data_IF_427874366182
#
_entry.id   IF_427874366182
#
_cell.length_a   1.000
_cell.length_b   1.000
_cell.length_c   1.000
_cell.angle_alpha   90.00
_cell.angle_beta   90.00
_cell.angle_gamma   90.00
#
_symmetry.space_group_name_H-M   'P 1'
#
loop_
_entity.id
_entity.type
_entity.pdbx_description
1 polymer ?
#
# COMPACT_ATOMS: atom_id res chain seq x y z
N UNK A 1 -6.23 -10.71 13.37
CA UNK A 1 -6.84 -10.84 12.28
C UNK A 1 -6.09 -9.77 11.22
N UNK A 2 -5.56 -9.68 10.04
CA UNK A 2 -4.78 -8.56 9.74
C UNK A 2 -5.92 -6.98 9.21
N UNK A 3 -7.29 -7.54 9.19
CA UNK A 3 -8.21 -6.51 9.41
C UNK A 3 -7.84 -5.28 10.76
N UNK A 4 -7.17 -6.15 11.61
CA UNK A 4 -6.93 -5.39 13.07
C UNK A 4 -6.00 -4.42 13.10
N UNK A 5 -4.81 -4.64 12.16
CA UNK A 5 -3.71 -3.96 12.32
C UNK A 5 -3.33 -3.02 10.64
N UNK A 6 -4.98 -2.17 10.33
CA UNK A 6 -4.79 -1.24 9.85
C UNK A 6 -4.32 -0.30 10.69
N UNK A 7 -3.27 0.35 9.67
CA UNK A 7 -2.90 1.52 10.05
C UNK A 7 -3.36 2.85 9.16
N UNK A 8 -4.32 3.64 9.90
CA UNK A 8 -4.35 5.18 9.06
C UNK A 8 -4.01 6.17 9.16
N UNK A 9 -3.55 6.70 8.00
CA UNK A 9 -2.17 7.52 7.59
C UNK A 9 -3.20 8.91 6.85
N UNK A 10 -2.16 10.24 6.97
CA UNK A 10 -2.62 11.34 6.32
C UNK A 10 -4.94 11.40 6.86
N UNK A 11 -4.83 11.44 8.13
CA UNK A 11 -6.30 11.80 8.26
C UNK A 11 -6.99 10.73 8.07
N UNK A 12 -6.64 9.31 7.65
CA UNK A 12 -7.27 8.45 7.26
C UNK A 12 -7.41 8.03 5.71
N UNK A 13 -6.98 9.04 5.05
CA UNK A 13 -6.76 8.70 3.66
C UNK A 13 -5.99 8.22 3.24
N UNK A 14 -4.94 7.01 3.53
CA UNK A 14 -4.18 6.16 3.56
C UNK A 14 -4.30 5.32 4.30
N UNK A 15 -5.20 3.80 4.03
CA UNK A 15 -4.94 2.98 4.89
C UNK A 15 -3.98 1.69 4.51
N UNK A 16 -2.89 1.47 5.40
CA UNK A 16 -1.80 0.52 5.25
C UNK A 16 -1.86 -0.45 6.00
N UNK A 17 -1.22 -2.12 5.20
CA UNK A 17 -1.46 -3.03 5.78
C UNK A 17 0.09 -3.64 5.93
N UNK A 18 0.82 -4.11 6.66
CA UNK A 18 2.06 -4.66 6.91
C UNK A 18 2.11 -6.18 6.90
N UNK A 19 2.30 -6.91 6.10
CA UNK A 19 2.04 -8.67 5.85
C UNK A 19 3.66 -9.29 6.09
N UNK A 20 4.27 -9.81 6.95
CA UNK A 20 5.61 -9.89 7.67
C UNK A 20 5.66 -11.32 7.22
N UNK A 21 6.79 -11.49 6.51
CA UNK A 21 7.48 -13.27 5.78
C UNK A 21 6.75 -14.37 6.58
N UNK A 22 6.99 -13.97 8.05
CA UNK A 22 6.30 -15.64 8.41
C UNK A 22 4.73 -15.80 8.13
N UNK A 23 4.06 -14.85 8.10
CA UNK A 23 2.86 -14.70 8.08
C UNK A 23 2.28 -15.07 6.16
N UNK A 24 3.46 -14.71 5.32
CA UNK A 24 3.39 -15.41 3.86
C UNK A 24 3.47 -16.33 3.51
N UNK A 25 3.92 -17.25 4.68
CA UNK A 25 4.91 -18.77 5.15
C UNK A 25 4.16 -19.68 5.30
N UNK A 26 3.28 -18.93 6.64
CA UNK A 26 2.10 -19.64 7.09
C UNK A 26 0.74 -19.90 6.49
N UNK A 27 0.38 -18.98 5.32
CA UNK A 27 -1.12 -18.35 5.03
C UNK A 27 -1.03 -18.57 3.55
N UNK A 28 0.21 -19.24 2.84
CA UNK A 28 0.76 -19.32 1.42
C UNK A 28 -0.43 -20.18 0.65
N UNK A 29 -0.29 -21.64 1.39
CA UNK A 29 -1.26 -22.71 0.96
C UNK A 29 -2.47 -22.37 1.31
N UNK A 30 -3.54 -21.41 1.77
CA UNK A 30 -4.67 -21.75 2.39
C UNK A 30 -5.90 -20.25 1.42
N UNK A 31 -4.41 -19.33 1.76
CA UNK A 31 -5.66 -18.06 1.66
C UNK A 31 -4.47 -17.01 0.71
N UNK A 32 -4.33 -16.26 -0.04
CA UNK A 32 -3.85 -15.16 -0.07
C UNK A 32 -3.88 -13.88 0.14
N UNK A 33 -3.79 -13.70 1.33
CA UNK A 33 -4.29 -12.66 2.70
C UNK A 33 -4.52 -11.20 2.15
N UNK A 34 -2.87 -10.54 1.40
CA UNK A 34 -3.12 -9.76 0.54
C UNK A 34 -3.27 -9.30 -0.95
N UNK A 35 -3.97 -10.14 -1.03
CA UNK A 35 -4.79 -10.02 -2.67
C UNK A 35 -6.61 -9.45 -2.10
N UNK A 36 -6.68 -9.99 -0.97
CA UNK A 36 -7.95 -9.93 -0.99
C UNK A 36 -8.04 -8.38 -0.23
N UNK A 37 -7.42 -8.11 0.65
CA UNK A 37 -7.34 -7.10 1.74
C UNK A 37 -7.10 -5.87 1.09
N UNK A 38 -6.32 -5.49 0.26
CA UNK A 38 -6.53 -4.40 -0.74
C UNK A 38 -7.51 -4.23 -1.16
N UNK A 39 -8.45 -4.74 -1.71
CA UNK A 39 -10.24 -4.44 -2.31
C UNK A 39 -11.14 -3.86 -1.38
N UNK A 40 -10.90 -4.97 0.22
CA UNK A 40 -11.61 -4.82 1.06
C UNK A 40 -11.28 -3.39 2.11
N UNK A 41 -9.66 -2.74 1.95
CA UNK A 41 -9.53 -1.53 2.59
C UNK A 41 -9.54 -0.58 1.45
N UNK A 42 -10.30 -0.21 0.37
CA UNK A 42 -10.94 0.78 -0.43
C UNK A 42 -12.44 0.79 -0.29
N UNK A 43 -13.16 -0.36 0.32
CA UNK A 43 -14.50 0.25 0.86
C UNK A 43 -14.69 0.99 2.17
N UNK A 44 -13.58 0.80 2.90
CA UNK A 44 -13.44 2.18 4.04
C UNK A 44 -13.72 3.51 3.60
N UNK A 45 -14.80 4.40 4.17
CA UNK A 45 -15.02 5.28 3.87
C UNK A 45 -14.12 6.45 4.03
N UNK A 46 -13.66 7.67 3.53
CA UNK A 46 -12.44 8.44 3.23
C UNK A 46 -11.26 7.89 2.58
N UNK A 47 -10.95 6.77 2.64
CA UNK A 47 -10.05 5.81 1.99
C UNK A 47 -9.73 6.41 0.69
N UNK A 48 -9.11 6.88 0.41
CA UNK A 48 -8.35 7.44 -0.85
C UNK A 48 -7.43 6.57 -1.91
N UNK A 49 -6.32 5.88 -0.65
CA UNK A 49 -5.59 5.08 -1.63
C UNK A 49 -5.59 3.76 -0.67
N UNK A 50 -5.51 2.55 -0.71
CA UNK A 50 -4.92 1.43 -0.02
C UNK A 50 -3.34 0.65 -0.15
N UNK A 51 -2.85 0.42 0.58
CA UNK A 51 -1.24 0.23 0.62
C UNK A 51 -1.31 -1.21 1.24
N UNK A 52 -0.77 -2.29 0.44
CA UNK A 52 -0.57 -4.15 1.43
C UNK A 52 1.02 -3.25 0.87
N UNK A 53 1.38 -3.77 2.11
CA UNK A 53 3.01 -4.17 2.11
C UNK A 53 3.44 -5.60 2.41
N UNK A 54 4.14 -6.14 1.54
CA UNK A 54 5.02 -7.78 1.90
C UNK A 54 6.60 -7.24 2.48
N UNK A 55 7.03 -7.96 3.28
CA UNK A 55 7.94 -7.88 3.34
C UNK A 55 8.81 -9.20 3.19
N UNK A 56 10.39 -9.22 3.11
CA UNK A 56 10.88 -10.56 2.81
C UNK A 56 12.73 -10.28 3.66
N UNK A 57 13.19 -11.63 3.99
CA UNK A 57 14.18 -11.76 5.06
C UNK A 57 15.28 -11.46 4.11
N UNK A 58 15.32 -11.11 2.71
CA UNK A 58 16.38 -10.61 1.72
C UNK A 58 16.30 -9.08 1.80
N UNK A 59 15.46 -8.53 2.82
CA UNK A 59 15.30 -7.16 2.64
C UNK A 59 14.54 -6.33 1.58
N UNK A 60 14.11 -7.34 0.30
CA UNK A 60 13.43 -6.69 -0.49
C UNK A 60 11.61 -6.67 0.16
N UNK A 61 11.28 -5.56 -0.37
CA UNK A 61 9.50 -5.06 0.41
C UNK A 61 9.16 -5.31 -1.29
N UNK A 62 7.41 -5.55 -1.19
CA UNK A 62 6.62 -5.68 -2.07
C UNK A 62 5.84 -4.91 -2.05
N UNK A 63 4.79 -3.57 -2.81
CA UNK A 63 4.04 -2.62 -2.41
C UNK A 63 3.13 -3.23 -3.48
N UNK A 64 1.31 -3.24 -3.34
CA UNK A 64 0.19 -3.06 -3.77
C UNK A 64 -0.85 -1.93 -3.68
N UNK A 65 -0.69 -1.15 -4.35
CA UNK A 65 -1.92 0.22 -4.08
C UNK A 65 -3.14 -0.06 -4.88
N UNK A 66 -3.95 0.29 -4.44
CA UNK A 66 -5.40 0.22 -4.35
C UNK A 66 -5.58 1.84 -4.34
N UNK A 67 -6.41 2.49 -5.11
CA UNK A 67 -6.86 3.80 -5.20
C UNK A 67 -8.20 3.91 -5.44
N UNK A 68 -8.69 4.59 -4.72
CA UNK A 68 -10.21 5.43 -4.90
C UNK A 68 -10.23 6.58 -6.01
N UNK A 69 -9.26 7.46 -5.66
CA UNK A 69 -8.64 8.32 -6.41
C UNK A 69 -7.63 7.80 -7.80
N UNK A 70 -7.41 8.41 -8.56
CA UNK A 70 -6.43 8.10 -9.85
C UNK A 70 -4.89 8.14 -9.43
N UNK A 71 -4.26 7.94 -8.76
CA UNK A 71 -3.08 8.34 -7.99
C UNK A 71 -2.06 7.31 -7.53
N UNK A 72 -2.80 6.25 -7.78
CA UNK A 72 -2.25 4.73 -7.34
C UNK A 72 -0.33 4.69 -8.28
N UNK A 73 -1.06 5.09 -9.60
CA UNK A 73 0.47 4.90 -10.43
C UNK A 73 1.65 6.13 -10.16
N UNK A 74 1.16 6.99 -9.54
CA UNK A 74 1.75 7.99 -9.64
C UNK A 74 2.53 7.61 -7.96
N UNK A 75 2.25 7.53 -7.25
CA UNK A 75 2.51 7.32 -6.29
C UNK A 75 3.60 5.92 -6.19
N UNK A 76 3.25 4.91 -6.56
CA UNK A 76 3.95 3.93 -7.53
C UNK A 76 5.46 4.11 -7.86
N UNK A 77 5.02 5.14 -8.96
CA UNK A 77 6.37 5.90 -9.92
C UNK A 77 7.20 6.45 -8.61
N UNK A 78 6.99 7.14 -7.75
CA UNK A 78 7.63 7.72 -6.94
C UNK A 78 8.84 7.03 -6.22
N UNK A 79 8.79 5.34 -6.37
CA UNK A 79 9.51 3.85 -5.90
C UNK A 79 10.28 3.52 -6.92
N UNK A 80 9.90 4.30 -8.00
CA UNK A 80 10.17 3.13 -9.08
C UNK A 80 9.04 1.81 -9.93
N UNK A 81 8.41 2.18 -9.55
CA UNK A 81 7.49 1.06 -9.53
C UNK A 81 6.17 1.82 -10.75
N UNK A 82 5.07 1.10 -10.91
CA UNK A 82 4.08 1.71 -11.61
C UNK A 82 2.88 0.53 -12.21
N UNK A 83 1.71 1.26 -12.81
CA UNK A 83 0.89 0.19 -13.04
C UNK A 83 -0.62 1.01 -14.02
N UNK A 84 -1.54 0.97 -13.30
CA UNK A 84 -2.67 1.78 -13.54
C UNK A 84 -3.14 3.29 -12.22
N UNK A 85 -3.52 4.14 -13.08
CA UNK A 85 -4.01 4.95 -11.83
C UNK A 85 -4.91 4.60 -10.60
N UNK A 86 -5.81 3.61 -10.72
CA UNK A 86 -6.30 3.28 -9.68
C UNK A 86 -5.66 1.88 -9.08
N UNK A 87 -4.89 1.69 -9.53
CA UNK A 87 -4.32 0.05 -9.48
C UNK A 87 -2.75 0.04 -10.02
N UNK A 88 -1.34 -0.18 -8.74
CA UNK A 88 -0.65 0.20 -9.52
C UNK A 88 0.59 -0.86 -8.36
N UNK A 89 1.63 -0.77 -8.23
CA UNK A 89 2.80 -1.39 -7.40
C UNK A 89 4.23 -1.27 -7.74
N UNK A 90 5.10 -1.43 -6.45
CA UNK A 90 6.28 -1.23 -6.79
C UNK A 90 7.28 -2.64 -5.73
N UNK A 91 8.91 -2.89 -6.17
CA UNK A 91 9.43 -3.42 -5.48
C UNK A 91 10.78 -2.90 -5.56
N UNK A 92 11.04 -2.57 -4.18
CA UNK A 92 12.45 -2.08 -3.70
C UNK A 92 13.19 -2.82 -2.07
N UNK A 93 14.51 -2.68 -2.39
CA UNK A 93 15.21 -3.30 -1.19
C UNK A 93 15.72 -2.09 -0.03
N UNK A 94 14.53 -1.82 0.60
CA UNK A 94 14.99 -0.88 1.64
C UNK A 94 13.94 -1.03 3.14
N UNK A 95 14.76 -0.59 4.24
CA UNK A 95 13.43 -0.72 5.78
C UNK A 95 12.27 -0.34 5.10
N UNK A 96 11.79 -1.18 5.97
CA UNK A 96 9.99 -1.02 6.41
C UNK A 96 9.65 0.85 6.58
N UNK A 97 10.18 1.13 7.40
CA UNK A 97 9.80 2.10 8.56
C UNK A 97 10.15 3.58 7.52
N UNK A 98 11.67 3.39 6.43
CA UNK A 98 11.85 4.26 5.68
C UNK A 98 10.98 4.37 4.23
N UNK A 99 10.35 3.10 4.09
CA UNK A 99 9.22 3.09 3.08
C UNK A 99 7.94 3.82 3.25
N UNK A 100 7.50 3.74 4.41
CA UNK A 100 6.04 3.96 5.49
C UNK A 100 6.39 5.69 5.57
N UNK A 101 7.51 6.46 5.51
CA UNK A 101 7.85 7.50 5.87
C UNK A 101 7.87 7.74 4.08
N UNK A 102 8.58 7.24 3.13
CA UNK A 102 7.97 7.73 2.27
C UNK A 102 6.91 8.09 1.34
N UNK A 103 5.86 6.47 1.93
CA UNK A 103 4.91 6.50 1.17
C UNK A 103 4.00 7.28 1.48
N UNK A 104 3.91 7.46 3.11
CA UNK A 104 3.12 8.97 3.45
C UNK A 104 3.18 10.14 2.35
N UNK A 105 4.75 10.54 2.53
CA UNK A 105 5.37 11.82 1.72
C UNK A 105 4.47 11.75 -0.05
N UNK A 106 4.76 10.76 -0.52
CA UNK A 106 4.47 10.39 -2.18
C UNK A 106 2.65 10.92 -1.77
N UNK A 107 2.06 9.85 -1.04
CA UNK A 107 0.80 9.98 -1.08
C UNK A 107 -0.29 11.57 -0.81
N UNK A 108 0.68 11.88 0.30
CA UNK A 108 0.19 13.60 0.54
C UNK A 108 0.18 14.38 -0.93
N UNK A 109 1.73 14.18 -1.14
CA UNK A 109 1.99 15.26 -2.47
C UNK A 109 0.87 14.47 -3.69
N UNK A 110 0.35 13.50 -4.02
CA UNK A 110 -0.27 13.11 -5.30
C UNK A 110 -1.78 13.42 -4.12
N UNK A 111 -2.10 13.52 -2.90
CA UNK A 111 -3.58 13.86 -2.98
C UNK A 111 -3.57 15.37 -3.13
N UNK A 112 -2.84 16.24 -2.85
CA UNK A 112 -2.77 17.77 -3.14
C UNK A 112 -3.03 17.85 -4.61
N UNK A 113 -2.01 17.35 -5.14
CA UNK A 113 -2.72 17.31 -6.48
C UNK A 113 -3.48 17.61 -7.60
N UNK A 114 -4.49 16.17 -6.78
CA UNK A 114 -5.84 15.47 -6.95
C UNK A 114 -6.81 16.35 -7.00
N UNK A 115 -6.57 17.09 -5.44
CA UNK A 115 -7.58 18.53 -5.43
C UNK A 115 -7.45 19.38 -5.71
N UNK A 116 -6.36 19.99 -6.53
CA UNK A 116 -6.79 20.61 -7.30
C UNK A 116 -6.80 20.72 -8.76
N UNK A 117 -8.03 19.65 -9.00
CA UNK A 117 -8.36 19.59 -10.43
C UNK A 117 -9.61 19.28 -10.25
#
# INVERSE_FOLDING_TARGET
>A
KLIERIEYLLDGQLALVHVPFEEIQQYSDAYNPGALIGDELRLVEGVALSCVIKTYPDGKLTARLRGNLPIADTVAGYFGGGGHPYAAGFRVYESYDEIVRELVTATDQALREAGQS
#
